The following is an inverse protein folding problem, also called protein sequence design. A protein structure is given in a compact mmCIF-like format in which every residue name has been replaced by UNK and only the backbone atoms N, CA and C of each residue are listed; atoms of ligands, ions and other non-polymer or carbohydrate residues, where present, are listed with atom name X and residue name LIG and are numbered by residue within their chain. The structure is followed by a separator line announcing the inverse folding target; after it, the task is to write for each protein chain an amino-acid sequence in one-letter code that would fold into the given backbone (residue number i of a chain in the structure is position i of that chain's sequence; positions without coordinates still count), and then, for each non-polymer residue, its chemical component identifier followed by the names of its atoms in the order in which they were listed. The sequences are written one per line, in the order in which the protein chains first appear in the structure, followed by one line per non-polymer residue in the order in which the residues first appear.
data_IF_232858521144
#
_entry.id   IF_232858521144
#
_cell.length_a   1.000
_cell.length_b   1.000
_cell.length_c   1.000
_cell.angle_alpha   90.00
_cell.angle_beta   90.00
_cell.angle_gamma   90.00
#
_symmetry.space_group_name_H-M   'P 1'
#
loop_
_entity.id
_entity.type
_entity.pdbx_description
1 polymer ?
#
# COMPACT_ATOMS: atom_id res chain seq x y z
N UNK A 1 -11.33 8.70 -4.98
CA UNK A 1 -10.49 7.68 -6.52
C UNK A 1 -9.21 7.69 -5.37
N UNK A 2 -8.02 7.21 -6.37
CA UNK A 2 -6.61 6.88 -6.11
C UNK A 2 -6.17 7.37 -7.59
N UNK A 3 -4.91 7.66 -7.32
CA UNK A 3 -4.33 8.38 -8.26
C UNK A 3 -3.08 8.01 -8.34
N UNK A 4 -2.66 7.73 -9.77
CA UNK A 4 -1.17 7.42 -9.75
C UNK A 4 -0.66 8.61 -11.33
N UNK A 5 0.37 9.22 -10.79
CA UNK A 5 0.94 9.95 -11.85
C UNK A 5 -0.11 10.80 -12.34
N UNK A 6 -1.14 11.12 -11.40
CA UNK A 6 -1.78 12.45 -11.22
C UNK A 6 -3.02 12.20 -12.14
N UNK A 7 -3.27 11.16 -12.12
CA UNK A 7 -4.40 9.93 -13.29
C UNK A 7 -5.48 9.28 -12.63
N UNK A 8 -6.50 9.63 -12.09
CA UNK A 8 -7.32 8.10 -11.85
C UNK A 8 -6.97 6.61 -12.31
N UNK A 9 -7.15 6.20 -10.98
CA UNK A 9 -6.35 4.70 -11.17
C UNK A 9 -8.32 4.02 -10.98
N UNK A 10 -9.19 3.20 -12.05
CA UNK A 10 -9.83 2.71 -12.17
C UNK A 10 -9.81 0.83 -11.83
N UNK A 11 -8.80 0.88 -12.45
CA UNK A 11 -8.28 -0.77 -12.03
C UNK A 11 -7.10 -0.60 -12.11
N UNK A 12 -6.41 -2.22 -11.97
CA UNK A 12 -4.88 -2.28 -11.43
C UNK A 12 -4.45 -4.09 -12.06
N UNK A 13 -3.65 -3.44 -12.40
CA UNK A 13 -3.24 -4.69 -13.80
C UNK A 13 -2.78 -6.13 -12.67
N UNK A 14 -3.63 -7.12 -13.24
CA UNK A 14 -3.35 -9.02 -12.46
C UNK A 14 -2.05 -8.75 -11.44
N UNK A 15 -0.86 -8.91 -12.48
CA UNK A 15 0.39 -9.11 -11.92
C UNK A 15 0.72 -8.74 -10.88
N UNK A 16 0.06 -7.37 -10.55
CA UNK A 16 -0.09 -6.80 -9.13
C UNK A 16 -1.00 -7.12 -7.90
N UNK A 17 0.23 -7.27 -7.17
CA UNK A 17 -0.24 -7.89 -5.86
C UNK A 17 -0.65 -6.54 -4.29
N UNK A 18 0.02 -5.68 -4.94
CA UNK A 18 0.10 -4.78 -4.15
C UNK A 18 0.60 -3.61 -4.58
N UNK A 19 -0.06 -1.85 -3.41
CA UNK A 19 1.04 -0.97 -4.13
C UNK A 19 1.01 -0.36 -2.70
N UNK A 20 2.21 0.55 -2.82
CA UNK A 20 2.58 1.25 -2.08
C UNK A 20 1.91 2.53 -2.17
N UNK A 21 1.20 3.07 -0.89
CA UNK A 21 0.12 4.82 -1.34
C UNK A 21 1.05 6.01 -0.17
N UNK A 22 0.60 7.22 -0.59
CA UNK A 22 0.84 8.22 0.34
C UNK A 22 -0.65 8.73 0.25
N UNK A 23 -1.11 8.99 1.38
CA UNK A 23 -2.36 9.47 1.59
C UNK A 23 -1.87 10.86 2.07
N UNK A 24 -2.69 12.01 1.63
CA UNK A 24 -2.34 13.74 2.17
C UNK A 24 -3.74 14.37 2.29
N UNK A 25 -3.42 14.73 3.89
CA UNK A 25 -4.60 15.56 4.36
C UNK A 25 -4.36 16.78 3.87
N UNK A 26 -5.09 17.85 2.65
CA UNK A 26 -5.29 18.56 2.13
C UNK A 26 -5.26 20.22 2.84
N UNK A 27 -6.36 19.73 4.07
CA UNK A 27 -6.20 21.13 4.88
C UNK A 27 -4.99 21.56 5.82
N UNK A 28 -3.80 20.54 6.04
CA UNK A 28 -2.92 20.75 6.78
C UNK A 28 -1.71 20.15 6.35
N UNK A 29 -1.57 19.31 5.29
CA UNK A 29 -0.41 18.62 4.43
C UNK A 29 0.14 17.71 4.95
N UNK A 30 -0.53 16.89 6.50
CA UNK A 30 -0.29 15.90 7.35
C UNK A 30 -0.88 14.21 6.42
N UNK A 31 0.54 13.53 6.10
CA UNK A 31 0.85 12.19 5.28
C UNK A 31 0.71 11.38 5.82
N UNK A 32 0.57 10.28 5.47
CA UNK A 32 0.94 8.57 5.67
C UNK A 32 1.44 7.91 4.54
N UNK A 33 2.00 7.12 4.54
CA UNK A 33 2.61 6.25 3.74
C UNK A 33 2.42 4.90 4.22
N UNK A 34 1.56 4.06 3.37
CA UNK A 34 1.33 2.68 3.66
C UNK A 34 1.46 1.72 2.28
N UNK A 35 0.79 0.67 2.61
CA UNK A 35 1.15 -0.36 1.58
C UNK A 35 -0.33 -1.32 1.94
N UNK A 36 -1.01 -1.48 0.79
CA UNK A 36 -2.23 -2.04 0.53
C UNK A 36 -2.27 -3.25 -0.81
N UNK A 37 -2.70 -4.47 0.07
CA UNK A 37 -2.93 -5.44 -1.11
C UNK A 37 -3.97 -5.29 -1.80
N UNK A 38 -3.36 -5.66 -2.98
CA UNK A 38 -4.24 -5.56 -4.57
C UNK A 38 -5.43 -7.15 -4.37
N UNK A 39 -5.41 -8.05 -3.46
CA UNK A 39 -5.85 -8.98 -3.60
C UNK A 39 -5.59 -10.15 -2.61
N UNK A 40 -7.05 -10.44 -2.28
CA UNK A 40 -7.25 -11.54 -1.00
C UNK A 40 -6.70 -13.04 -1.69
N UNK A 41 -6.37 -13.98 -0.83
CA UNK A 41 -6.24 -15.41 -0.57
C UNK A 41 -7.34 -15.68 -0.19
N UNK A 42 -8.34 -16.83 -0.46
CA UNK A 42 -9.34 -17.42 0.37
C UNK A 42 -9.10 -18.87 0.09
N UNK A 43 -9.55 -20.04 0.91
CA UNK A 43 -9.62 -20.80 0.42
C UNK A 43 -10.96 -21.19 0.06
N UNK A 44 -11.28 -22.43 -0.81
CA UNK A 44 -12.59 -22.72 -1.95
C UNK A 44 -12.73 -24.07 -2.01
N UNK A 45 -13.80 -24.93 -1.50
CA UNK A 45 -14.11 -25.92 -1.65
C UNK A 45 -14.38 -26.53 -3.21
N UNK A 46 -13.17 -27.10 -4.00
CA UNK A 46 -14.12 -27.68 -5.10
C UNK A 46 -13.93 -29.23 -5.85
N UNK A 47 -15.09 -29.58 -5.34
CA UNK A 47 -14.75 -30.88 -6.14
C UNK A 47 -14.22 -31.73 -4.36
N UNK A 48 -14.69 -31.31 -3.36
CA UNK A 48 -14.44 -32.11 -1.98
C UNK A 48 -12.86 -31.54 -1.81
N UNK A 49 -12.06 -30.79 -2.35
CA UNK A 49 -10.57 -30.42 -2.69
C UNK A 49 -10.57 -28.93 -2.18
N UNK A 50 -9.68 -28.63 -1.04
CA UNK A 50 -9.62 -27.32 -0.50
C UNK A 50 -8.29 -26.34 -1.93
N UNK A 51 -8.95 -25.28 -2.56
CA UNK A 51 -7.86 -24.59 -3.14
C UNK A 51 -7.95 -23.33 -2.22
N UNK A 52 -6.47 -22.07 -2.31
CA UNK A 52 -6.57 -20.91 -2.51
C UNK A 52 -6.53 -20.16 -3.88
N UNK A 53 -7.68 -19.61 -4.01
CA UNK A 53 -8.10 -19.11 -4.82
C UNK A 53 -7.79 -17.20 -4.05
N UNK A 54 -7.30 -16.38 -5.60
CA UNK A 54 -7.31 -15.27 -5.31
C UNK A 54 -8.16 -13.96 -5.70
N UNK A 55 -8.87 -13.43 -4.54
CA UNK A 55 -10.29 -12.21 -5.39
C UNK A 55 -9.30 -11.21 -4.83
N UNK A 56 -10.08 -10.01 -5.41
CA UNK A 56 -10.12 -8.66 -5.21
C UNK A 56 -10.51 -8.06 -3.63
N UNK A 57 -9.35 -7.24 -3.25
CA UNK A 57 -9.40 -6.75 -2.05
C UNK A 57 -10.28 -5.48 -2.33
N UNK A 58 -10.35 -5.06 -0.99
CA UNK A 58 -11.60 -3.60 -0.92
C UNK A 58 -10.39 -2.53 -1.11
N UNK A 59 -9.41 -2.69 -1.88
CA UNK A 59 -8.30 -1.77 -2.38
C UNK A 59 -9.06 -0.14 -2.60
N UNK A 60 -10.31 -0.04 -3.23
CA UNK A 60 -10.98 1.00 -4.14
C UNK A 60 -11.70 1.95 -3.15
N UNK A 61 -11.72 1.09 -1.61
CA UNK A 61 -12.50 2.10 -0.61
C UNK A 61 -11.64 2.46 0.48
N UNK A 62 -9.94 1.82 0.45
CA UNK A 62 -9.32 1.56 1.61
C UNK A 62 -8.64 3.03 1.72
N UNK A 63 -9.09 3.50 3.11
CA UNK A 63 -7.98 4.57 3.63
C UNK A 63 -7.30 4.79 4.92
N UNK A 64 -6.68 3.46 4.85
CA UNK A 64 -5.79 3.10 5.60
C UNK A 64 -5.15 2.37 6.72
N UNK A 65 -4.31 1.43 7.23
CA UNK A 65 -4.51 1.28 8.36
C UNK A 65 -4.82 2.06 9.66
N UNK A 66 -4.05 3.17 9.84
CA UNK A 66 -4.27 4.55 10.46
C UNK A 66 -5.89 4.40 11.14
N UNK A 67 -6.08 4.48 12.52
CA UNK A 67 -7.07 5.03 13.12
C UNK A 67 -7.01 6.32 12.72
N UNK A 68 -5.85 7.11 12.83
CA UNK A 68 -6.01 8.92 12.76
C UNK A 68 -5.96 9.20 11.62
N UNK A 69 -5.79 8.67 10.41
CA UNK A 69 -6.56 9.21 8.90
C UNK A 69 -7.76 8.74 9.20
N UNK A 70 -8.09 7.67 9.65
CA UNK A 70 -9.37 7.07 8.98
C UNK A 70 -10.51 8.35 10.07
N UNK A 71 -9.76 8.49 11.49
CA UNK A 71 -10.67 9.86 11.97
C UNK A 71 -10.98 10.95 11.30
N UNK A 72 -9.69 11.26 10.85
CA UNK A 72 -9.65 12.22 10.26
C UNK A 72 -10.61 12.68 8.69
N UNK A 73 -10.47 11.55 8.22
CA UNK A 73 -11.22 11.12 7.03
C UNK A 73 -12.49 11.21 7.16
N UNK A 74 -13.18 10.77 8.21
CA UNK A 74 -14.72 10.77 8.49
C UNK A 74 -15.12 12.16 9.08
N UNK A 75 -14.19 13.49 9.74
CA UNK A 75 -14.59 14.27 10.50
C UNK A 75 -14.23 15.25 9.29
N UNK A 76 -13.21 15.47 8.15
CA UNK A 76 -12.93 16.53 7.40
C UNK A 76 -13.73 16.45 5.84
N UNK A 77 -13.81 14.88 5.70
CA UNK A 77 -14.49 14.48 3.99
C UNK A 77 -13.44 13.93 3.48
N UNK A 78 -14.29 12.89 2.76
CA UNK A 78 -13.05 12.15 1.53
C UNK A 78 -12.23 13.35 0.82
N UNK A 79 -13.27 14.51 0.10
CA UNK A 79 -12.72 15.82 -1.06
C UNK A 79 -11.78 15.98 0.00
N UNK A 80 -11.39 16.09 0.84
CA UNK A 80 -10.03 17.23 2.08
C UNK A 80 -9.02 15.78 2.13
N UNK A 81 -8.62 14.89 1.13
CA UNK A 81 -7.33 14.26 1.02
C UNK A 81 -7.50 13.47 -0.35
N UNK A 82 -6.12 13.31 -0.19
CA UNK A 82 -5.73 12.95 -1.71
C UNK A 82 -4.81 11.44 -1.35
N UNK A 83 -5.25 10.59 -2.36
CA UNK A 83 -4.70 9.14 -2.20
C UNK A 83 -3.81 9.01 -3.69
N UNK A 84 -2.86 9.06 -3.48
CA UNK A 84 -1.80 8.49 -4.59
C UNK A 84 -1.03 7.29 -4.88
N UNK A 85 -0.90 6.63 -5.70
CA UNK A 85 0.09 5.63 -5.75
C UNK A 85 1.06 5.74 -5.86
N UNK A 86 2.21 5.34 -5.04
CA UNK A 86 3.61 5.37 -5.84
C UNK A 86 4.16 4.10 -6.58
N UNK A 87 4.39 3.28 -6.13
CA UNK A 87 4.63 2.01 -6.55
C UNK A 87 3.22 0.97 -6.52
N UNK A 88 3.64 0.69 -7.89
CA UNK A 88 2.79 -1.10 -8.03
C UNK A 88 3.67 -2.05 -7.85
N UNK A 89 3.07 -3.10 -6.83
CA UNK A 89 4.18 -4.42 -6.46
C UNK A 89 3.82 -5.41 -6.90
N UNK A 90 4.64 -6.25 -7.25
CA UNK A 90 4.54 -7.99 -7.71
C UNK A 90 4.47 -8.83 -6.73
N UNK A 91 5.14 -8.45 -5.49
CA UNK A 91 5.39 -9.74 -4.34
C UNK A 91 4.69 -8.70 -2.96
N UNK A 92 4.07 -9.43 -2.34
CA UNK A 92 4.11 -8.97 -0.92
C UNK A 92 5.73 -8.14 -0.39
N UNK A 93 6.54 -9.09 -0.40
CA UNK A 93 7.88 -8.59 0.15
C UNK A 93 8.45 -7.70 -0.58
N UNK A 94 8.22 -7.39 -1.88
CA UNK A 94 8.61 -5.94 -2.42
C UNK A 94 7.65 -4.67 -2.01
N UNK A 95 6.16 -5.03 -1.72
CA UNK A 95 5.52 -3.95 -1.09
C UNK A 95 6.52 -3.43 0.36
N UNK A 96 7.13 -4.70 0.58
CA UNK A 96 6.81 -4.40 2.05
C UNK A 96 8.38 -3.57 2.35
N UNK A 97 9.31 -4.10 1.64
CA UNK A 97 10.53 -3.09 1.24
C UNK A 97 10.66 -1.85 0.59
N UNK A 98 9.86 -1.61 -0.59
CA UNK A 98 9.01 -0.44 -0.93
C UNK A 98 8.57 0.79 0.05
N UNK A 99 7.82 -0.06 0.66
CA UNK A 99 6.90 0.96 2.00
C UNK A 99 8.29 1.57 2.94
N UNK A 100 9.00 0.66 3.30
CA UNK A 100 10.01 0.84 4.28
C UNK A 100 10.76 2.18 3.75
N UNK A 101 11.06 1.62 2.20
CA UNK A 101 12.16 2.61 1.73
C UNK A 101 11.05 3.92 1.92
N UNK A 102 9.99 4.18 1.14
CA UNK A 102 9.38 5.23 1.11
C UNK A 102 9.60 6.32 2.36
N UNK A 103 9.13 5.62 3.32
CA UNK A 103 8.37 5.79 5.04
C UNK A 103 10.47 6.33 5.66
N UNK A 104 11.17 5.77 5.19
CA UNK A 104 12.87 6.17 5.50
C UNK A 104 13.41 7.59 4.38
N UNK A 105 13.13 7.54 3.55
CA UNK A 105 13.36 8.34 2.39
C UNK A 105 12.40 10.18 2.80
N UNK A 106 11.48 9.83 3.12
CA UNK A 106 10.75 11.16 3.50
C UNK A 106 10.94 11.23 4.96
N UNK A 107 11.63 10.86 5.78
CA UNK A 107 11.78 11.24 6.93
C UNK A 107 10.25 10.60 8.04
N UNK A 108 9.24 10.09 7.80
CA UNK A 108 8.23 9.50 7.90
C UNK A 108 8.02 9.96 9.19
N UNK A 109 9.32 8.98 10.22
CA UNK A 109 9.05 9.20 12.10
C UNK A 109 9.92 10.47 12.17
N UNK A 110 10.59 10.99 11.78
CA UNK A 110 11.10 12.14 11.87
C UNK A 110 10.16 13.61 11.67
N UNK A 111 9.06 13.73 11.01
CA UNK A 111 8.90 14.86 10.55
C UNK A 111 7.40 14.57 11.52
N UNK A 112 7.20 15.63 12.05
CA UNK A 112 5.46 15.77 12.25
C UNK A 112 5.03 15.83 11.78
N UNK A 113 4.38 16.32 10.47
CA UNK A 113 3.91 16.26 9.30
C UNK A 113 3.10 14.57 8.84
N UNK A 114 3.75 13.79 9.18
CA UNK A 114 3.19 12.45 8.82
C UNK A 114 2.42 11.99 10.05
N UNK A 115 1.88 11.19 9.92
CA UNK A 115 0.64 10.33 10.63
C UNK A 115 1.69 9.20 11.52
N UNK A 116 2.42 8.76 10.45
CA UNK A 116 3.10 7.13 10.63
C UNK A 116 3.95 7.56 11.85
N UNK A 117 4.04 6.19 12.67
CA UNK A 117 3.88 5.95 13.92
C UNK A 117 5.33 5.18 14.34
N UNK A 118 5.24 4.03 12.95
CA UNK A 118 6.08 2.78 13.37
C UNK A 118 6.84 2.80 11.73
N UNK A 119 7.92 2.27 11.71
CA UNK A 119 8.38 1.62 10.41
C UNK A 119 8.68 -0.01 10.78
N UNK A 120 7.87 -0.53 10.06
CA UNK A 120 8.27 -2.53 9.90
C UNK A 120 9.19 -2.52 8.61
N UNK A 121 10.31 -3.73 9.58
CA UNK A 121 11.60 -3.53 8.39
C UNK A 121 12.04 -5.01 8.70
N UNK A 122 11.19 -5.75 8.97
CA UNK A 122 11.48 -7.08 8.86
C UNK A 122 11.54 -7.60 7.57
N UNK A 123 12.62 -7.52 6.68
CA UNK A 123 12.62 -7.73 5.22
C UNK A 123 13.97 -9.18 4.80
N UNK A 124 13.44 -9.84 4.51
CA UNK A 124 14.45 -10.91 4.09
C UNK A 124 15.13 -10.39 2.76
N UNK A 125 16.40 -10.91 2.13
CA UNK A 125 16.53 -11.04 0.85
C UNK A 125 15.85 -11.69 -0.43
N UNK A 126 15.56 -12.70 0.76
CA UNK A 126 14.97 -13.33 -0.46
C UNK A 126 13.35 -13.05 -0.97
N UNK A 127 12.98 -11.43 -0.21
CA UNK A 127 11.45 -11.12 -0.59
C UNK A 127 11.67 -10.17 -1.24
N UNK A 128 12.52 -9.84 -1.66
CA UNK A 128 12.82 -8.93 -2.95
C UNK A 128 13.54 -8.98 -4.13
N UNK A 129 13.55 -10.59 -4.84
CA UNK A 129 13.92 -10.77 -5.37
C UNK A 129 14.14 -10.03 -6.99
N UNK A 130 12.92 -9.26 -7.17
CA UNK A 130 12.17 -9.31 -8.73
C UNK A 130 12.91 -8.07 -8.81
N UNK A 131 13.58 -7.20 -7.24
CA UNK A 131 14.67 -5.70 -7.23
C UNK A 131 16.10 -6.23 -7.09
N UNK A 132 16.47 -7.27 -7.16
CA UNK A 132 17.85 -7.63 -7.15
C UNK A 132 18.73 -6.79 -8.38
N UNK A 133 19.63 -6.07 -7.93
CA UNK A 133 20.62 -5.17 -8.98
C UNK A 133 21.45 -6.62 -9.78
N UNK A 134 22.10 -7.85 -9.30
CA UNK A 134 22.98 -8.28 -9.34
C UNK A 134 22.23 -9.93 -9.25
N UNK A 135 21.19 -10.22 -9.98
CA UNK A 135 20.94 -11.55 -9.32
C UNK A 135 21.94 -12.77 -10.07
N UNK A 136 21.95 -13.93 -9.25
CA UNK A 136 23.16 -14.93 -9.29
C UNK A 136 22.14 -15.24 -10.39
N UNK A 137 23.00 -15.92 -11.78
CA UNK A 137 23.32 -16.76 -12.70
C UNK A 137 22.40 -17.82 -12.68
#
# INVERSE_FOLDING_TARGET
MWLYNGQEVTDIEEKYVAFVYLITNLTNNRRYIGKKLTKFSRTKTVKGKKKKVKIDSDWQTYWSSSEEVKKDVVELGEHNFRREILHFCLSKGEASYIEAAEQFKQNALLDNSFYNGIINCKIHKTHVKNLWINPPE
#
